data_IF_245404377857
#
_entry.id   IF_245404377857
#
_cell.length_a   1.000
_cell.length_b   1.000
_cell.length_c   1.000
_cell.angle_alpha   90.00
_cell.angle_beta   90.00
_cell.angle_gamma   90.00
#
_symmetry.space_group_name_H-M   'P 1'
#
loop_
_entity.id
_entity.type
_entity.pdbx_description
1 polymer ?
#
# COMPACT_ATOMS: atom_id res chain seq x y z
N UNK A 1 36.42 -53.69 -5.82
CA UNK A 1 35.66 -53.03 -6.90
C UNK A 1 34.61 -53.40 -6.72
N UNK A 2 33.57 -52.62 -6.12
CA UNK A 2 32.79 -53.34 -5.59
C UNK A 2 31.34 -51.53 -5.32
N UNK A 3 30.24 -51.53 -6.34
CA UNK A 3 29.65 -50.35 -5.92
C UNK A 3 28.46 -50.45 -5.07
N UNK A 4 28.75 -49.52 -3.71
CA UNK A 4 27.25 -49.26 -2.72
C UNK A 4 26.30 -48.41 -3.50
N UNK A 5 25.08 -48.68 -3.44
CA UNK A 5 24.23 -48.05 -4.17
C UNK A 5 23.74 -47.21 -3.03
N UNK A 6 23.17 -45.41 -3.73
CA UNK A 6 22.62 -45.13 -2.54
C UNK A 6 21.32 -45.09 -3.05
N UNK A 7 20.29 -45.45 -1.35
CA UNK A 7 19.11 -45.53 -1.33
C UNK A 7 18.35 -44.23 -1.14
N UNK A 8 17.64 -43.78 -1.82
CA UNK A 8 16.71 -42.48 -1.99
C UNK A 8 15.81 -42.56 -0.39
N UNK A 9 15.61 -41.53 0.48
CA UNK A 9 15.13 -41.51 1.27
C UNK A 9 14.03 -40.59 1.31
N UNK A 10 12.47 -41.01 0.60
CA UNK A 10 11.52 -40.32 0.76
C UNK A 10 11.02 -39.87 1.75
N UNK A 11 10.92 -38.34 1.76
CA UNK A 11 10.50 -38.08 3.01
C UNK A 11 9.30 -37.48 2.96
N UNK A 12 7.93 -38.45 3.15
CA UNK A 12 6.74 -37.66 2.95
C UNK A 12 6.27 -36.76 4.46
N UNK A 13 5.75 -35.67 3.48
CA UNK A 13 5.33 -34.62 4.66
C UNK A 13 4.15 -35.00 4.77
N UNK A 14 4.10 -35.46 6.27
CA UNK A 14 1.98 -35.89 6.80
C UNK A 14 2.04 -34.03 7.45
N UNK A 15 0.65 -33.80 6.27
CA UNK A 15 0.11 -32.44 6.75
C UNK A 15 -0.55 -33.08 8.11
N UNK A 16 0.13 -32.59 9.37
CA UNK A 16 -0.84 -32.25 10.77
C UNK A 16 -1.83 -31.11 10.69
N UNK A 17 -3.18 -31.27 10.45
CA UNK A 17 -4.55 -30.68 10.39
C UNK A 17 -4.26 -30.15 12.43
N UNK A 18 -3.36 -29.18 12.57
CA UNK A 18 -3.72 -27.78 13.64
C UNK A 18 -5.40 -27.65 13.36
N UNK A 19 -6.50 -27.85 13.94
CA UNK A 19 -7.71 -27.22 14.00
C UNK A 19 -7.03 -26.44 15.22
N UNK A 20 -6.92 -25.59 15.17
CA UNK A 20 -7.19 -24.51 16.30
C UNK A 20 -8.20 -23.92 16.07
N UNK A 21 -9.63 -24.20 16.64
CA UNK A 21 -10.59 -23.73 17.08
C UNK A 21 -10.23 -22.26 17.79
N UNK A 22 -9.66 -21.55 17.00
CA UNK A 22 -9.68 -20.18 17.67
C UNK A 22 -11.04 -19.29 17.19
N UNK A 23 -11.50 -18.43 18.28
CA UNK A 23 -12.34 -17.50 18.15
C UNK A 23 -12.11 -16.03 17.02
N UNK A 24 -12.70 -15.83 16.18
CA UNK A 24 -12.35 -14.72 15.39
C UNK A 24 -11.56 -13.50 16.29
N UNK A 25 -10.28 -13.37 15.50
CA UNK A 25 -9.44 -12.49 15.52
C UNK A 25 -9.81 -11.03 15.21
N UNK A 26 -9.48 -10.42 16.54
CA UNK A 26 -10.10 -8.89 15.85
C UNK A 26 -9.74 -8.20 15.12
N UNK A 27 -8.61 -8.81 13.98
CA UNK A 27 -8.39 -8.37 12.87
C UNK A 27 -9.27 -8.74 11.62
N UNK A 28 -9.77 -10.21 11.98
CA UNK A 28 -10.92 -10.68 11.44
C UNK A 28 -12.33 -10.14 11.66
N UNK A 29 -12.80 -9.74 12.59
CA UNK A 29 -13.43 -8.78 13.13
C UNK A 29 -14.07 -7.90 12.49
N UNK A 30 -12.87 -6.84 12.46
CA UNK A 30 -13.12 -5.68 11.40
C UNK A 30 -13.02 -5.75 10.61
N UNK A 31 -12.35 -6.46 9.71
CA UNK A 31 -12.32 -7.00 8.10
C UNK A 31 -13.75 -7.39 7.76
N UNK A 32 -14.01 -7.99 8.95
CA UNK A 32 -15.34 -9.28 8.52
C UNK A 32 -17.26 -7.56 9.01
N UNK A 33 -16.64 -6.67 9.21
CA UNK A 33 -17.08 -5.59 9.00
C UNK A 33 -17.84 -4.77 8.28
N UNK A 34 -16.08 -4.33 8.39
CA UNK A 34 -15.78 -3.50 6.84
C UNK A 34 -16.43 -4.34 5.47
N UNK A 35 -16.42 -5.56 4.99
CA UNK A 35 -16.76 -6.66 4.12
C UNK A 35 -17.90 -6.51 4.23
N UNK A 36 -18.86 -6.59 5.70
CA UNK A 36 -20.14 -6.46 5.69
C UNK A 36 -21.30 -5.36 4.89
N UNK A 37 -20.55 -4.34 5.32
CA UNK A 37 -21.16 -2.74 4.75
C UNK A 37 -20.79 -2.49 3.67
N UNK A 38 -19.57 -2.62 3.04
CA UNK A 38 -19.10 -2.16 1.90
C UNK A 38 -18.98 -2.62 0.61
N UNK A 39 -18.89 -4.50 0.62
CA UNK A 39 -18.78 -5.19 -0.28
C UNK A 39 -19.96 -5.26 -0.99
N UNK A 40 -19.98 -5.15 -1.85
CA UNK A 40 -21.25 -5.45 -3.31
C UNK A 40 -20.81 -6.37 -4.56
N UNK A 41 -21.31 -7.65 -4.24
CA UNK A 41 -20.81 -8.89 -4.70
C UNK A 41 -21.49 -8.72 -6.30
N UNK A 42 -22.15 -8.24 -6.43
CA UNK A 42 -22.91 -7.85 -7.88
C UNK A 42 -21.73 -7.31 -8.43
N UNK A 43 -20.90 -6.03 -8.47
CA UNK A 43 -20.02 -5.45 -8.86
C UNK A 43 -18.40 -5.72 -8.59
N UNK A 44 -18.63 -6.69 -8.11
CA UNK A 44 -17.44 -6.89 -6.93
C UNK A 44 -16.65 -6.01 -6.60
N UNK A 45 -17.25 -4.96 -5.62
CA UNK A 45 -16.37 -3.72 -5.71
C UNK A 45 -16.91 -3.45 -4.25
N UNK A 46 -16.20 -2.10 -3.84
CA UNK A 46 -16.77 -1.80 -2.68
C UNK A 46 -17.49 -0.29 -3.05
N UNK A 47 -18.15 0.09 -2.15
CA UNK A 47 -19.27 0.78 -1.92
C UNK A 47 -18.59 2.09 -1.52
N UNK A 48 -19.17 3.16 -2.09
CA UNK A 48 -18.20 4.51 -1.93
C UNK A 48 -18.66 5.42 0.06
N UNK A 49 -19.56 4.58 0.34
CA UNK A 49 -20.03 5.14 1.76
C UNK A 49 -21.37 4.13 2.58
N UNK A 50 -20.80 3.34 3.58
CA UNK A 50 -21.90 3.10 4.44
C UNK A 50 -23.80 2.72 4.24
N UNK A 51 -24.26 3.68 3.70
CA UNK A 51 -25.39 4.16 3.42
C UNK A 51 -25.61 4.54 1.48
N UNK A 52 -25.05 3.54 1.12
CA UNK A 52 -24.77 3.88 -0.32
C UNK A 52 -24.99 2.86 -1.09
N UNK A 53 -25.97 2.82 -2.29
CA UNK A 53 -25.53 1.40 -3.09
C UNK A 53 -24.10 2.05 -4.19
N UNK A 54 -23.95 3.12 -4.21
CA UNK A 54 -22.55 3.28 -5.52
C UNK A 54 -21.89 2.98 -5.18
N UNK A 55 -21.09 2.22 -5.81
CA UNK A 55 -19.39 1.92 -5.85
C UNK A 55 -18.41 3.03 -5.76
N UNK A 56 -17.20 2.74 -4.77
CA UNK A 56 -16.04 3.84 -5.62
C UNK A 56 -16.09 4.26 -6.87
N UNK A 57 -15.98 5.24 -6.88
CA UNK A 57 -15.63 5.54 -8.57
C UNK A 57 -14.42 6.15 -9.00
N UNK A 58 -13.58 6.93 -7.34
CA UNK A 58 -12.22 7.14 -7.89
C UNK A 58 -11.24 5.66 -8.35
N UNK A 59 -10.53 6.27 -9.09
CA UNK A 59 -9.74 4.91 -9.56
C UNK A 59 -8.66 4.95 -8.71
N UNK A 60 -7.82 5.66 -7.95
CA UNK A 60 -6.88 5.10 -7.37
C UNK A 60 -7.30 4.72 -6.11
N UNK A 61 -8.11 5.11 -5.95
CA UNK A 61 -8.81 4.83 -4.49
C UNK A 61 -9.29 3.24 -4.54
N UNK A 62 -10.14 3.64 -5.72
CA UNK A 62 -10.44 1.51 -5.61
C UNK A 62 -9.11 0.35 -5.62
N UNK A 63 -7.72 1.08 -6.48
CA UNK A 63 -6.62 0.40 -6.48
C UNK A 63 -6.14 0.25 -4.55
N UNK A 64 -6.45 1.31 -3.97
CA UNK A 64 -5.48 0.89 -2.70
C UNK A 64 -6.29 0.39 -1.46
N UNK A 65 -7.70 0.45 -2.37
CA UNK A 65 -8.61 -0.41 -1.59
C UNK A 65 -8.66 -2.05 -1.99
N UNK A 66 -7.90 -2.40 -3.08
CA UNK A 66 -7.56 -3.90 -3.45
C UNK A 66 -6.76 -4.01 -2.96
N UNK A 67 -5.05 -2.92 -2.56
CA UNK A 67 -4.03 -3.34 -1.56
C UNK A 67 -4.52 -3.25 -0.19
N UNK A 68 -6.04 -2.93 0.19
CA UNK A 68 -5.97 -3.46 1.75
C UNK A 68 -6.94 -4.51 1.80
N UNK A 69 -7.43 -5.34 1.08
CA UNK A 69 -7.99 -6.69 0.68
C UNK A 69 -6.06 -7.34 1.14
N UNK A 70 -5.27 -7.29 -0.19
CA UNK A 70 -4.31 -8.14 -0.31
C UNK A 70 -3.31 -7.84 1.44
N UNK A 71 -3.70 -6.51 2.38
CA UNK A 71 -3.10 -6.82 3.17
C UNK A 71 -3.87 -7.69 4.15
N UNK A 72 -4.95 -7.61 3.81
CA UNK A 72 -5.65 -8.88 5.07
C UNK A 72 -5.12 -10.20 4.73
N UNK A 73 -5.17 -10.39 3.11
CA UNK A 73 -5.03 -11.64 2.79
C UNK A 73 -3.15 -11.79 3.22
N UNK A 74 -2.32 -11.09 3.17
CA UNK A 74 -0.64 -11.32 3.16
C UNK A 74 -0.74 -11.60 4.64
N UNK A 75 -1.45 -11.26 5.48
CA UNK A 75 -1.43 -11.60 7.10
C UNK A 75 -2.19 -12.69 7.33
N UNK A 76 -3.45 -12.61 6.91
CA UNK A 76 -4.41 -14.11 7.70
C UNK A 76 -4.32 -15.34 6.35
N UNK A 77 -4.25 -15.13 5.38
CA UNK A 77 -3.74 -16.27 4.25
C UNK A 77 -4.88 -16.98 3.73
N UNK A 78 -6.31 -16.35 4.55
CA UNK A 78 -7.40 -16.66 4.02
C UNK A 78 -7.52 -16.91 2.69
N UNK A 79 -7.93 -18.19 1.93
CA UNK A 79 -8.05 -18.52 0.70
C UNK A 79 -9.57 -17.97 0.29
N UNK A 80 -10.22 -17.49 0.87
CA UNK A 80 -11.32 -16.98 1.06
C UNK A 80 -11.24 -15.38 0.46
N UNK A 81 -10.47 -14.95 1.36
CA UNK A 81 -10.03 -12.96 0.98
C UNK A 81 -9.02 -13.42 -0.09
N UNK A 82 -8.15 -14.35 -0.25
CA UNK A 82 -7.65 -14.13 -1.92
C UNK A 82 -8.60 -14.31 -2.93
N UNK A 83 -10.01 -14.95 -3.00
CA UNK A 83 -10.77 -15.33 -4.19
C UNK A 83 -11.54 -13.36 -3.98
N UNK A 84 -11.60 -13.24 -3.04
CA UNK A 84 -11.76 -11.94 -3.46
C UNK A 84 -11.21 -10.63 -3.86
N UNK A 85 -9.86 -11.32 -3.88
CA UNK A 85 -8.99 -10.31 -4.22
C UNK A 85 -9.14 -9.94 -5.69
N UNK A 86 -8.98 -11.33 -6.07
CA UNK A 86 -9.05 -11.83 -7.32
C UNK A 86 -10.11 -11.59 -7.97
N UNK A 87 -11.65 -11.67 -6.92
CA UNK A 87 -12.92 -10.80 -7.79
C UNK A 87 -13.28 -9.37 -7.51
N UNK A 88 -12.42 -8.83 -6.91
CA UNK A 88 -12.21 -7.32 -6.82
C UNK A 88 -11.42 -6.47 -8.15
N UNK A 89 -10.32 -7.53 -8.35
CA UNK A 89 -9.29 -7.05 -9.64
C UNK A 89 -10.19 -7.50 -10.87
N UNK A 90 -11.19 -8.33 -11.00
CA UNK A 90 -12.14 -8.94 -12.35
C UNK A 90 -13.30 -7.63 -12.63
N UNK A 91 -14.08 -7.36 -11.22
CA UNK A 91 -14.66 -6.15 -11.25
C UNK A 91 -13.82 -4.73 -11.45
N UNK A 92 -13.02 -4.72 -11.16
CA UNK A 92 -12.29 -3.32 -11.37
C UNK A 92 -11.80 -3.32 -12.92
N UNK A 93 -11.42 -4.48 -13.60
CA UNK A 93 -11.04 -4.71 -15.04
C UNK A 93 -11.74 -4.89 -16.20
N UNK A 94 -13.61 -4.85 -15.09
CA UNK A 94 -14.89 -5.03 -16.19
C UNK A 94 -14.56 -4.26 -17.47
N UNK A 95 -14.99 -4.30 -18.50
CA UNK A 95 -15.29 -3.42 -19.70
C UNK A 95 -16.42 -2.34 -19.36
N UNK A 96 -16.61 -2.42 -18.60
CA UNK A 96 -18.00 -1.40 -18.27
C UNK A 96 -17.58 -0.53 -17.04
N UNK A 97 -16.58 -1.29 -16.68
CA UNK A 97 -16.30 -0.02 -15.31
C UNK A 97 -14.69 0.65 -15.84
N UNK A 98 -13.43 0.03 -15.65
CA UNK A 98 -12.35 0.47 -16.54
C UNK A 98 -11.70 -0.19 -17.11
N UNK A 99 -12.16 -1.07 -17.62
CA UNK A 99 -11.13 -2.40 -18.21
C UNK A 99 -9.68 -2.67 -18.19
N UNK A 100 -9.03 -3.03 -18.91
CA UNK A 100 -7.36 -3.12 -18.80
C UNK A 100 -6.71 -2.25 -19.73
N UNK A 101 -6.90 -1.28 -20.43
CA UNK A 101 -6.76 0.20 -21.05
C UNK A 101 -6.58 1.16 -20.49
N UNK A 102 -6.14 0.84 -19.27
CA UNK A 102 -6.33 2.30 -17.80
C UNK A 102 -5.55 3.25 -18.55
N UNK A 103 -4.69 3.91 -19.46
CA UNK A 103 -4.27 4.70 -19.79
C UNK A 103 -5.62 5.89 -20.43
N UNK A 104 -6.32 5.07 -20.76
CA UNK A 104 -7.36 5.75 -21.37
C UNK A 104 -8.86 5.95 -20.99
N UNK A 105 -8.76 5.65 -19.52
CA UNK A 105 -9.72 6.06 -18.29
C UNK A 105 -9.93 7.16 -18.11
N UNK A 106 -10.57 8.22 -18.12
CA UNK A 106 -10.67 8.99 -17.62
C UNK A 106 -11.66 9.50 -16.12
N UNK A 107 -10.94 10.14 -15.71
CA UNK A 107 -10.18 10.49 -15.32
C UNK A 107 -8.10 10.40 -15.01
N UNK A 108 -8.51 8.82 -14.36
CA UNK A 108 -7.65 7.96 -13.90
C UNK A 108 -6.27 7.64 -14.96
N UNK A 109 -6.45 7.68 -16.04
CA UNK A 109 -5.49 7.83 -17.06
C UNK A 109 -4.70 8.98 -17.41
N UNK A 110 -5.42 9.97 -16.73
CA UNK A 110 -4.73 11.22 -17.17
C UNK A 110 -3.29 11.34 -16.01
N UNK A 111 -3.92 10.51 -14.89
CA UNK A 111 -2.47 10.93 -13.65
C UNK A 111 -1.66 9.59 -14.04
N UNK A 112 -0.28 9.81 -13.54
CA UNK A 112 0.64 8.98 -13.64
C UNK A 112 0.53 7.88 -12.11
N UNK A 113 -0.21 8.63 -11.38
CA UNK A 113 0.09 7.92 -9.55
C UNK A 113 -0.86 7.34 -10.03
N UNK A 114 -2.11 7.21 -9.87
CA UNK A 114 -3.20 6.61 -10.49
C UNK A 114 -2.56 5.35 -11.30
N UNK A 115 -2.27 5.22 -12.46
CA UNK A 115 -1.46 4.29 -13.25
C UNK A 115 -0.57 3.09 -12.33
N UNK A 116 0.30 4.03 -11.45
CA UNK A 116 1.27 2.97 -10.34
C UNK A 116 0.79 2.26 -9.17
N UNK A 117 -0.42 3.15 -8.53
CA UNK A 117 -1.02 2.72 -7.32
C UNK A 117 -1.92 1.05 -8.26
N UNK A 118 -2.53 1.13 -9.18
CA UNK A 118 -3.08 -0.02 -9.80
C UNK A 118 -1.82 -0.75 -10.02
N UNK A 119 -0.75 -0.69 -10.54
CA UNK A 119 0.81 -1.42 -11.04
C UNK A 119 0.88 -2.26 -9.92
N UNK A 120 0.98 -1.47 -8.55
CA UNK A 120 1.62 -2.05 -7.40
C UNK A 120 0.39 -3.15 -7.34
N UNK A 121 -0.75 -2.58 -6.98
CA UNK A 121 -2.08 -4.24 -6.43
C UNK A 121 -1.98 -5.04 -7.45
N UNK A 122 -1.79 -4.94 -8.63
CA UNK A 122 -1.46 -6.27 -9.78
C UNK A 122 -0.51 -7.17 -9.61
N UNK A 123 0.88 -6.07 -9.21
CA UNK A 123 1.82 -7.19 -8.94
C UNK A 123 1.57 -7.66 -7.66
N UNK A 124 1.26 -6.96 -6.53
CA UNK A 124 0.80 -7.60 -5.41
C UNK A 124 -0.27 -9.59 -5.46
N UNK A 125 -1.06 -8.94 -6.56
CA UNK A 125 -1.72 -10.23 -7.07
C UNK A 125 -0.80 -11.08 -7.57
N UNK A 126 0.14 -10.69 -8.42
CA UNK A 126 0.88 -11.78 -9.03
C UNK A 126 1.78 -12.91 -7.53
N UNK A 127 2.31 -11.95 -7.04
CA UNK A 127 3.35 -12.37 -5.84
C UNK A 127 2.09 -13.60 -5.07
N UNK A 128 1.01 -13.35 -5.08
CA UNK A 128 -0.09 -14.16 -3.99
C UNK A 128 -0.64 -15.79 -5.18
N UNK A 129 -0.54 -15.46 -6.30
CA UNK A 129 -1.58 -15.95 -7.34
C UNK A 129 -0.09 -16.74 -8.49
N UNK A 130 0.80 -16.52 -8.51
CA UNK A 130 2.09 -16.59 -9.63
C UNK A 130 1.02 -16.40 -11.03
N UNK A 131 -0.07 -16.25 -11.39
CA UNK A 131 -0.97 -16.02 -13.11
C UNK A 131 0.29 -14.95 -13.51
N UNK A 132 0.46 -15.27 -14.89
CA UNK A 132 1.79 -14.33 -15.36
C UNK A 132 0.93 -12.82 -16.19
N UNK A 133 -0.20 -13.24 -16.07
CA UNK A 133 -1.39 -12.00 -16.37
C UNK A 133 -1.10 -10.72 -15.33
N UNK A 134 -1.40 -11.13 -14.46
CA UNK A 134 -0.96 -9.82 -13.75
C UNK A 134 0.35 -8.89 -13.59
N UNK A 135 1.53 -9.61 -13.91
CA UNK A 135 2.74 -8.64 -13.77
C UNK A 135 3.04 -8.22 -14.86
N UNK A 136 2.23 -9.11 -16.06
CA UNK A 136 2.28 -8.36 -17.28
C UNK A 136 1.60 -7.10 -18.14
N UNK A 137 0.80 -7.16 -16.98
CA UNK A 137 -0.24 -6.03 -17.42
C UNK A 137 -0.11 -4.93 -16.59
N UNK A 138 0.51 -5.43 -15.33
CA UNK A 138 1.62 -4.34 -14.36
C UNK A 138 3.04 -3.51 -15.09
N UNK A 139 3.74 -4.63 -15.84
CA UNK A 139 4.39 -4.17 -16.84
C UNK A 139 4.36 -3.44 -17.89
N UNK A 140 2.83 -3.61 -18.53
CA UNK A 140 2.68 -2.77 -19.58
C UNK A 140 2.39 -1.40 -18.78
N UNK A 141 1.58 -1.33 -18.04
CA UNK A 141 1.19 0.31 -17.26
C UNK A 141 2.30 0.82 -16.87
N UNK A 142 3.49 0.15 -16.03
CA UNK A 142 4.74 0.99 -15.85
C UNK A 142 5.90 1.89 -16.76
N UNK A 143 5.61 0.53 -17.42
CA UNK A 143 6.21 0.84 -18.90
C UNK A 143 5.78 2.57 -20.10
N UNK A 144 4.59 2.45 -20.15
CA UNK A 144 3.77 3.40 -20.56
C UNK A 144 3.75 4.60 -19.58
N UNK A 145 3.81 4.75 -18.34
CA UNK A 145 4.00 5.34 -17.46
C UNK A 145 5.26 6.25 -17.29
N UNK A 146 6.36 5.46 -17.29
CA UNK A 146 7.75 5.67 -17.24
C UNK A 146 7.98 6.20 -18.86
N UNK A 147 7.46 5.72 -20.02
CA UNK A 147 7.69 6.38 -21.45
C UNK A 147 6.91 8.00 -21.69
N UNK A 148 5.55 7.95 -20.65
CA UNK A 148 5.04 9.30 -21.17
C UNK A 148 5.64 10.23 -19.99
N UNK A 149 5.99 9.86 -18.67
CA UNK A 149 6.33 10.52 -17.55
C UNK A 149 7.51 10.93 -16.91
N UNK A 150 8.20 9.92 -17.34
CA UNK A 150 9.63 10.40 -17.06
C UNK A 150 10.56 11.00 -17.96
N UNK A 151 11.58 11.90 -17.78
CA UNK A 151 12.05 13.00 -18.11
C UNK A 151 13.08 13.62 -17.37
N UNK A 152 14.50 14.43 -18.02
CA UNK A 152 15.61 14.94 -17.20
C UNK A 152 15.11 16.53 -17.01
N UNK A 153 13.55 16.74 -17.05
CA UNK A 153 13.23 18.40 -16.66
C UNK A 153 13.38 18.23 -15.03
N UNK A 154 13.43 19.13 -14.51
CA UNK A 154 13.62 19.54 -12.60
C UNK A 154 14.85 18.40 -12.23
N UNK A 155 15.68 17.30 -13.24
CA UNK A 155 16.91 17.20 -12.71
C UNK A 155 16.06 14.98 -12.89
N UNK A 156 15.45 14.46 -13.30
CA UNK A 156 14.96 13.53 -14.00
C UNK A 156 13.58 13.66 -12.68
N UNK A 157 12.81 11.98 -12.18
CA UNK A 157 11.89 12.06 -12.23
C UNK A 157 10.27 12.03 -12.79
N UNK A 158 9.46 11.49 -12.29
CA UNK A 158 8.06 11.21 -13.28
C UNK A 158 6.94 12.71 -13.12
N UNK A 159 6.56 12.87 -14.17
CA UNK A 159 5.59 14.07 -13.97
C UNK A 159 4.26 13.42 -13.11
N UNK A 160 3.40 14.25 -12.50
CA UNK A 160 2.40 14.01 -11.88
C UNK A 160 1.18 13.46 -12.80
N UNK A 161 1.33 14.34 -14.03
CA UNK A 161 0.45 13.78 -14.89
C UNK A 161 0.96 13.74 -16.22
N UNK A 162 0.10 13.20 -17.17
CA UNK A 162 0.47 13.43 -18.75
C UNK A 162 0.90 14.75 -19.54
N UNK A 163 0.11 15.83 -18.86
CA UNK A 163 -0.13 17.36 -18.97
C UNK A 163 1.71 17.76 -18.54
N UNK A 164 2.20 17.32 -17.68
CA UNK A 164 3.59 17.77 -17.04
C UNK A 164 3.71 18.86 -16.06
N UNK A 165 2.42 18.89 -15.14
CA UNK A 165 1.82 20.06 -14.48
C UNK A 165 3.42 19.76 -12.73
N UNK A 166 4.18 19.39 -13.10
CA UNK A 166 5.28 19.03 -12.16
C UNK A 166 5.18 17.98 -11.34
N UNK A 167 6.12 17.35 -10.55
CA UNK A 167 6.59 16.10 -9.86
C UNK A 167 6.44 16.06 -8.11
N UNK A 168 5.31 14.81 -8.16
CA UNK A 168 4.92 14.34 -6.98
C UNK A 168 5.51 13.24 -6.60
N UNK A 169 5.69 13.58 -5.06
CA UNK A 169 6.17 12.28 -4.46
C UNK A 169 5.03 11.03 -4.38
N UNK A 170 3.67 11.49 -4.85
CA UNK A 170 2.71 10.32 -4.84
C UNK A 170 2.86 9.97 -5.91
N UNK A 171 3.79 9.89 -6.67
CA UNK A 171 4.20 9.36 -8.04
C UNK A 171 4.98 8.51 -8.17
N UNK A 172 6.60 9.41 -7.82
CA UNK A 172 7.86 9.49 -7.76
C UNK A 172 7.94 7.54 -6.66
N UNK A 173 7.94 8.19 -5.40
CA UNK A 173 8.34 6.55 -4.76
C UNK A 173 7.25 5.40 -5.23
N UNK A 174 6.07 5.58 -4.88
CA UNK A 174 5.15 4.17 -5.52
C UNK A 174 5.78 3.74 -7.12
N UNK A 175 6.22 4.68 -7.79
CA UNK A 175 6.69 3.91 -9.33
C UNK A 175 8.24 3.56 -9.03
N UNK A 176 9.01 3.88 -8.33
CA UNK A 176 10.05 2.81 -7.31
C UNK A 176 9.69 1.83 -7.11
N UNK A 177 8.94 1.52 -6.22
CA UNK A 177 8.13 0.52 -5.32
C UNK A 177 7.77 -0.55 -6.20
N UNK A 178 6.94 -0.14 -7.65
CA UNK A 178 6.55 -1.06 -8.49
C UNK A 178 7.75 -1.50 -9.04
N UNK A 179 8.64 -0.56 -9.60
CA UNK A 179 10.24 -0.73 -10.36
C UNK A 179 10.74 -1.76 -9.35
N UNK A 180 11.22 -2.03 -8.41
CA UNK A 180 11.53 -3.05 -7.25
C UNK A 180 10.93 -4.35 -7.93
N UNK A 181 9.57 -4.64 -7.71
CA UNK A 181 8.81 -5.19 -7.44
C UNK A 181 8.44 -6.39 -9.16
N UNK A 182 8.77 -5.56 -10.42
CA UNK A 182 9.15 -5.35 -11.39
C UNK A 182 10.39 -5.97 -11.75
N UNK A 183 11.53 -5.54 -11.48
CA UNK A 183 12.68 -6.32 -11.32
C UNK A 183 12.52 -7.68 -10.91
N UNK A 184 12.06 -7.98 -9.65
CA UNK A 184 11.59 -9.23 -8.73
C UNK A 184 11.04 -10.16 -9.49
N UNK A 185 10.35 -9.97 -10.43
CA UNK A 185 8.99 -10.66 -11.13
C UNK A 185 10.18 -11.18 -12.56
N UNK A 186 10.94 -10.48 -12.93
CA UNK A 186 11.54 -10.69 -14.32
C UNK A 186 12.82 -11.19 -14.60
N UNK A 187 13.10 -10.84 -13.44
CA UNK A 187 15.16 -10.91 -13.03
C UNK A 187 15.63 -9.56 -14.18
N UNK A 188 15.24 -8.68 -14.60
CA UNK A 188 15.57 -7.58 -15.25
C UNK A 188 16.04 -6.36 -14.17
N UNK A 189 17.33 -6.45 -14.06
CA UNK A 189 17.69 -4.99 -12.90
C UNK A 189 17.25 -3.39 -14.30
N UNK A 190 17.14 -3.29 -15.58
CA UNK A 190 17.03 -1.90 -16.09
C UNK A 190 15.73 -1.68 -14.74
N UNK A 191 14.93 -2.25 -14.45
CA UNK A 191 13.86 -2.09 -13.40
C UNK A 191 14.33 -1.43 -11.66
N UNK A 192 15.86 -2.25 -11.61
CA UNK A 192 15.99 -1.59 -10.18
C UNK A 192 16.81 -0.44 -10.23
N UNK A 193 17.22 0.12 -11.42
CA UNK A 193 18.05 0.85 -11.75
C UNK A 193 17.37 2.15 -12.05
N UNK A 194 15.69 1.90 -12.83
CA UNK A 194 14.78 2.90 -13.11
C UNK A 194 14.36 3.28 -10.88
N UNK A 195 14.11 2.12 -9.60
CA UNK A 195 13.73 1.92 -8.84
C UNK A 195 15.23 3.28 -8.32
N UNK A 196 16.26 2.70 -8.17
CA UNK A 196 17.18 3.78 -7.84
C UNK A 196 17.10 5.64 -8.49
N UNK A 197 16.65 5.69 -9.57
CA UNK A 197 17.31 6.97 -10.47
C UNK A 197 15.42 7.79 -9.30
N UNK A 198 14.20 6.60 -9.95
CA UNK A 198 13.32 7.83 -9.07
C UNK A 198 13.82 7.90 -7.49
N UNK A 199 14.33 7.16 -6.82
CA UNK A 199 14.80 6.84 -5.13
C UNK A 199 15.66 8.53 -5.20
N UNK A 200 16.48 8.41 -6.24
CA UNK A 200 17.56 9.54 -5.86
C UNK A 200 17.03 10.66 -6.18
N UNK A 201 16.14 11.27 -7.08
CA UNK A 201 15.83 12.10 -7.48
C UNK A 201 14.42 12.36 -6.56
N UNK A 202 13.87 11.89 -6.01
CA UNK A 202 12.84 12.29 -4.96
C UNK A 202 13.27 12.56 -3.69
N UNK A 203 14.51 11.65 -3.17
CA UNK A 203 14.93 11.90 -1.92
C UNK A 203 16.04 13.08 -2.41
N UNK A 204 16.81 13.60 -2.84
CA UNK A 204 17.42 14.86 -3.19
C UNK A 204 16.35 16.45 -3.29
N UNK A 205 15.10 16.23 -4.05
CA UNK A 205 14.00 17.38 -4.25
C UNK A 205 13.19 17.24 -3.02
N UNK A 206 12.45 16.12 -2.80
CA UNK A 206 11.39 16.07 -2.16
C UNK A 206 11.67 15.57 -0.68
N UNK A 207 12.76 15.27 0.01
CA UNK A 207 13.21 14.68 1.05
C UNK A 207 14.43 16.09 1.88
N UNK A 208 13.92 16.19 3.28
CA UNK A 208 14.83 16.79 3.78
C UNK A 208 15.39 15.36 4.74
N UNK A 209 16.81 14.87 4.25
CA UNK A 209 17.10 13.46 4.91
C UNK A 209 17.34 13.54 6.69
N UNK A 210 18.15 14.94 6.58
CA UNK A 210 18.61 14.86 8.33
C UNK A 210 17.53 14.74 9.13
N UNK A 211 16.22 15.34 8.51
CA UNK A 211 15.00 15.28 9.57
C UNK A 211 14.14 14.09 9.16
N UNK A 212 14.23 13.21 8.29
CA UNK A 212 12.99 12.59 8.03
C UNK A 212 11.88 13.06 7.26
N UNK A 213 11.62 13.92 6.42
CA UNK A 213 10.68 14.56 6.34
C UNK A 213 10.50 14.13 5.09
N UNK A 214 9.35 14.21 4.22
CA UNK A 214 8.98 13.94 3.14
C UNK A 214 7.72 14.90 2.88
N UNK A 215 8.48 15.97 1.47
CA UNK A 215 7.42 16.84 0.88
C UNK A 215 6.58 16.35 0.02
N UNK A 216 5.75 17.40 -0.43
CA UNK A 216 4.80 16.67 -1.55
C UNK A 216 5.18 16.92 -2.96
N UNK A 217 5.43 17.62 -3.33
CA UNK A 217 5.74 17.86 -5.06
C UNK A 217 6.82 19.20 -5.18
N UNK A 218 7.25 18.79 -6.24
CA UNK A 218 8.72 19.76 -7.32
C UNK A 218 7.53 20.48 -8.46
N UNK A 219 6.87 21.84 -8.13
CA UNK A 219 6.29 22.63 -9.50
C UNK A 219 7.28 22.88 -11.01
N UNK A 220 6.45 23.29 -11.59
CA UNK A 220 7.53 23.23 -12.75
C UNK A 220 8.46 24.65 -12.77
N UNK A 221 8.19 25.69 -11.91
CA UNK A 221 9.34 26.33 -11.62
C UNK A 221 10.20 26.27 -10.57
N UNK A 222 10.49 25.20 -10.19
CA UNK A 222 11.47 24.65 -9.32
C UNK A 222 10.89 24.47 -7.49
N UNK A 223 9.78 25.43 -7.60
CA UNK A 223 9.63 25.44 -6.51
C UNK A 223 8.96 24.04 -5.39
N UNK A 224 9.39 23.81 -4.09
CA UNK A 224 8.96 22.86 -3.36
C UNK A 224 7.65 22.83 -2.90
N UNK A 225 6.44 21.77 -2.54
CA UNK A 225 5.16 22.25 -1.74
C UNK A 225 5.77 21.57 -0.42
N UNK A 226 5.74 21.90 0.72
CA UNK A 226 6.51 21.32 1.99
C UNK A 226 5.31 20.85 2.74
N UNK A 227 3.87 20.66 1.91
CA UNK A 227 3.28 19.88 2.89
C UNK A 227 3.69 18.29 2.90
N UNK A 228 3.24 18.18 4.46
CA UNK A 228 3.86 16.73 4.52
C UNK A 228 2.57 15.74 5.03
N UNK A 229 2.35 14.46 4.22
CA UNK A 229 1.22 13.78 3.86
C UNK A 229 1.69 11.79 4.05
N UNK A 230 1.09 11.50 5.60
CA UNK A 230 1.27 10.12 5.74
C UNK A 230 1.82 9.13 4.63
N UNK A 231 0.71 9.18 3.73
CA UNK A 231 1.26 8.29 2.67
C UNK A 231 2.85 8.88 1.94
N UNK A 232 2.58 9.65 1.75
CA UNK A 232 4.34 10.31 1.21
C UNK A 232 4.99 9.67 1.90
N UNK A 233 5.09 9.99 3.10
CA UNK A 233 5.84 9.43 4.14
C UNK A 233 6.06 7.56 4.08
N UNK A 234 4.94 6.99 3.71
CA UNK A 234 5.00 5.68 3.81
C UNK A 234 5.30 4.87 2.75
N UNK A 235 5.40 5.65 1.66
CA UNK A 235 5.69 5.21 0.20
C UNK A 235 7.58 5.23 0.15
N UNK A 236 7.77 6.51 1.19
CA UNK A 236 9.28 6.78 0.82
C UNK A 236 9.83 5.79 1.87
N UNK A 237 9.28 5.23 2.77
CA UNK A 237 9.70 4.44 3.94
C UNK A 237 9.95 3.00 2.95
N UNK A 238 8.46 2.45 2.25
CA UNK A 238 8.36 1.71 1.67
C UNK A 238 9.57 1.13 0.63
N UNK A 239 9.98 2.16 -0.34
CA UNK A 239 10.84 2.09 -1.14
C UNK A 239 12.33 2.08 -0.74
N UNK A 240 12.39 2.97 0.40
CA UNK A 240 14.13 2.93 1.17
C UNK A 240 14.13 1.36 1.64
N UNK A 241 13.00 1.09 2.66
CA UNK A 241 13.08 -0.71 2.99
C UNK A 241 13.25 -1.33 1.70
N UNK A 242 12.80 -1.55 0.59
CA UNK A 242 12.98 -2.51 -0.74
C UNK A 242 13.94 -1.98 -1.39
N UNK A 243 14.80 -1.24 -1.10
CA UNK A 243 15.88 -0.87 -1.94
C UNK A 243 17.10 -1.45 -0.97
N UNK A 244 16.74 -1.46 0.40
CA UNK A 244 17.76 -1.60 1.44
C UNK A 244 17.71 -3.59 1.08
N UNK A 245 16.50 -4.29 1.27
CA UNK A 245 16.51 -5.32 1.14
C UNK A 245 17.51 -5.81 -0.63
N UNK A 246 17.48 -5.13 -1.28
CA UNK A 246 17.67 -5.67 -2.65
C UNK A 246 19.64 -5.27 -3.02
N UNK A 247 19.92 -4.00 -2.05
CA UNK A 247 20.98 -4.19 -2.43
C UNK A 247 22.20 -4.11 -0.85
N UNK A 248 21.47 -4.33 0.28
CA UNK A 248 22.16 -4.10 1.53
C UNK A 248 22.78 -2.79 1.58
N UNK A 249 22.27 -1.76 1.01
CA UNK A 249 22.72 -0.59 1.42
C UNK A 249 21.98 0.27 2.97
N UNK A 250 23.27 0.17 3.53
CA UNK A 250 22.35 0.40 5.07
C UNK A 250 21.96 1.64 4.62
N UNK A 251 22.48 2.34 3.50
CA UNK A 251 22.00 4.32 3.87
C UNK A 251 20.37 4.05 3.93
N UNK A 252 19.75 3.57 2.65
CA UNK A 252 18.44 3.18 2.99
C UNK A 252 17.76 2.85 4.11
N UNK A 253 18.29 2.12 4.68
CA UNK A 253 18.02 1.24 6.08
C UNK A 253 17.70 2.61 7.18
N UNK A 254 18.84 3.57 6.85
CA UNK A 254 19.11 4.49 8.01
C UNK A 254 17.68 5.72 7.36
N UNK A 255 17.37 5.62 6.23
CA UNK A 255 16.75 6.90 5.68
C UNK A 255 15.38 6.45 5.71
N UNK A 256 14.74 4.95 5.95
CA UNK A 256 13.81 4.54 6.21
C UNK A 256 13.60 5.00 7.46
N UNK A 257 14.44 4.49 9.05
CA UNK A 257 14.09 4.68 9.90
C UNK A 257 14.27 6.24 10.41
N UNK A 258 15.34 7.00 9.73
CA UNK A 258 14.67 8.35 10.11
C UNK A 258 13.05 9.08 9.72
N UNK A 259 12.93 9.02 8.72
CA UNK A 259 11.46 8.70 8.22
C UNK A 259 10.44 8.22 9.52
N UNK A 260 10.65 6.95 9.39
CA UNK A 260 9.45 6.69 11.03
C UNK A 260 9.82 7.65 12.07
N UNK A 261 10.88 7.69 12.53
CA UNK A 261 11.08 8.78 13.76
C UNK A 261 10.10 10.17 13.61
N UNK A 262 10.38 10.80 11.80
CA UNK A 262 9.92 11.47 11.77
C UNK A 262 8.49 11.14 12.29
N UNK A 263 7.69 10.50 11.65
CA UNK A 263 6.31 10.12 11.25
C UNK A 263 5.70 9.63 12.84
N UNK A 264 6.34 8.83 13.45
CA UNK A 264 5.81 9.03 15.11
C UNK A 264 5.74 10.31 15.27
N UNK A 265 6.73 11.62 15.61
CA UNK A 265 6.77 12.82 16.35
C UNK A 265 5.42 13.51 14.89
N UNK A 266 5.69 13.64 13.89
CA UNK A 266 4.78 14.59 13.63
C UNK A 266 3.47 14.06 13.17
N UNK A 267 3.19 13.03 12.88
CA UNK A 267 1.27 12.87 12.67
C UNK A 267 0.54 11.53 13.77
N UNK A 268 1.19 11.83 14.68
CA UNK A 268 0.44 11.78 16.44
C UNK A 268 0.03 12.76 17.05
N UNK A 269 -0.75 12.77 17.79
CA UNK A 269 -1.53 13.48 18.32
C UNK A 269 -0.99 13.61 19.46
N UNK A 270 -0.57 14.93 19.91
CA UNK A 270 0.31 15.27 20.95
C UNK A 270 0.02 14.73 22.32
N UNK A 271 -0.90 14.23 22.50
CA UNK A 271 -0.64 13.85 24.06
C UNK A 271 -1.20 12.54 24.00
N UNK A 272 -1.39 11.44 23.05
CA UNK A 272 -1.74 10.43 23.06
C UNK A 272 -0.63 9.30 21.82
N UNK A 273 -0.24 9.56 21.60
CA UNK A 273 1.03 8.83 20.38
C UNK A 273 0.31 8.29 19.35
N UNK A 274 -0.86 8.90 19.19
CA UNK A 274 -2.12 8.01 18.20
C UNK A 274 -2.11 8.56 16.97
N UNK A 275 -1.93 8.56 15.81
CA UNK A 275 -1.68 8.87 14.30
C UNK A 275 -3.49 9.64 14.57
N UNK A 276 -2.91 11.07 14.16
CA UNK A 276 -4.25 11.97 13.91
C UNK A 276 -5.20 11.80 12.89
N UNK A 277 -6.17 12.48 13.23
CA UNK A 277 -6.83 12.45 12.17
C UNK A 277 -6.77 13.44 10.34
N UNK A 278 -7.01 12.76 9.22
CA UNK A 278 -6.71 12.77 7.88
C UNK A 278 -7.92 13.35 7.39
N UNK A 279 -9.19 13.68 8.04
CA UNK A 279 -10.23 14.17 7.18
C UNK A 279 -10.82 15.12 6.40
N UNK A 280 -9.57 15.52 6.25
CA UNK A 280 -9.88 17.71 5.67
C UNK A 280 -10.29 17.57 3.96
N UNK A 281 -10.48 16.25 3.73
CA UNK A 281 -10.77 16.47 2.38
C UNK A 281 -10.94 14.68 1.66
N UNK A 282 -11.68 14.46 0.71
CA UNK A 282 -11.81 13.20 0.66
C UNK A 282 -10.89 12.31 0.28
N UNK A 283 -9.65 12.66 0.09
CA UNK A 283 -8.18 12.05 -0.33
C UNK A 283 -7.35 11.84 0.81
N UNK A 284 -7.44 12.53 1.45
CA UNK A 284 -6.68 12.28 3.15
C UNK A 284 -7.44 11.21 4.11
N UNK A 285 -8.49 11.03 4.11
CA UNK A 285 -9.49 9.98 5.00
C UNK A 285 -8.57 8.76 4.92
N UNK A 286 -7.93 8.02 3.54
CA UNK A 286 -7.29 7.04 3.73
C UNK A 286 -5.66 6.78 3.31
N UNK A 287 -5.02 7.95 3.69
CA UNK A 287 -3.70 7.91 3.46
C UNK A 287 -3.04 7.37 4.24
N UNK A 288 -3.16 7.44 5.82
CA UNK A 288 -2.31 7.04 7.25
C UNK A 288 -2.84 5.24 6.80
N UNK A 289 -3.88 4.68 5.93
CA UNK A 289 -3.58 3.43 5.55
C UNK A 289 -2.52 3.21 4.81
N UNK A 290 -1.92 3.51 3.63
CA UNK A 290 -0.86 3.82 2.68
C UNK A 290 0.54 3.50 3.47
N UNK A 291 -0.01 4.57 4.47
CA UNK A 291 1.45 5.05 4.90
C UNK A 291 1.41 3.77 6.36
N UNK A 292 0.60 3.39 7.12
CA UNK A 292 0.60 1.62 7.68
C UNK A 292 1.39 1.07 7.40
N UNK A 293 1.19 0.77 5.87
CA UNK A 293 1.20 -0.95 5.31
C UNK A 293 2.67 -1.00 5.24
N UNK A 294 3.44 0.12 4.51
CA UNK A 294 4.89 -0.11 4.31
C UNK A 294 5.50 0.59 5.77
N UNK A 295 5.25 1.22 7.01
CA UNK A 295 5.49 1.71 7.91
C UNK A 295 6.00 -0.02 8.77
N UNK A 296 4.43 -0.61 8.78
CA UNK A 296 4.31 -1.68 9.14
C UNK A 296 6.09 -2.77 9.05
N UNK A 297 5.48 -3.21 7.23
CA UNK A 297 6.07 -3.95 6.83
C UNK A 297 8.20 -3.41 7.55
N UNK A 298 8.17 -2.61 6.91
CA UNK A 298 9.47 -2.01 7.35
C UNK A 298 9.93 -2.53 9.05
N UNK A 299 9.09 -1.97 10.04
CA UNK A 299 9.25 -2.40 11.33
C UNK A 299 9.26 -3.27 11.66
N UNK A 300 8.68 -4.32 11.28
CA UNK A 300 8.21 -5.87 11.66
C UNK A 300 9.44 -6.47 10.85
N UNK A 301 9.80 -6.61 9.39
CA UNK A 301 11.31 -6.67 8.97
C UNK A 301 12.26 -6.91 9.64
N UNK A 302 12.82 -5.66 10.14
CA UNK A 302 13.80 -5.12 10.89
C UNK A 302 13.66 -5.21 12.36
N UNK A 303 12.66 -5.98 12.90
CA UNK A 303 12.73 -6.24 14.44
C UNK A 303 12.62 -4.80 15.27
N UNK A 304 12.23 -3.98 15.05
CA UNK A 304 11.91 -2.44 15.35
C UNK A 304 10.61 -2.33 16.27
N UNK A 305 10.99 -3.04 17.62
CA UNK A 305 9.88 -3.02 18.75
C UNK A 305 9.53 -1.41 19.17
N UNK A 306 10.02 -0.73 19.00
CA UNK A 306 9.55 0.77 19.07
C UNK A 306 8.82 1.37 18.30
N UNK A 307 8.80 1.32 16.83
CA UNK A 307 7.70 1.32 15.75
C UNK A 307 5.94 -0.01 15.99
N UNK A 308 6.94 -1.36 16.06
CA UNK A 308 5.72 -2.22 16.36
C UNK A 308 4.79 -2.15 17.29
N UNK A 309 5.24 -1.84 18.71
CA UNK A 309 4.49 -1.50 20.04
C UNK A 309 3.78 -0.16 19.62
N UNK A 310 4.51 0.68 18.91
CA UNK A 310 3.69 2.07 18.90
C UNK A 310 2.56 2.09 18.08
N UNK A 311 2.24 1.17 16.21
CA UNK A 311 1.67 0.46 15.79
C UNK A 311 0.35 -0.24 16.04
N UNK A 312 0.96 -1.49 17.24
CA UNK A 312 0.11 -2.18 18.09
C UNK A 312 -1.10 -1.10 18.75
N UNK A 313 -0.39 -0.07 19.67
CA UNK A 313 -1.04 0.82 20.34
C UNK A 313 -2.32 1.64 19.68
N UNK A 314 -1.75 2.10 18.31
CA UNK A 314 -2.78 2.43 17.47
C UNK A 314 -3.76 1.97 17.06
N UNK A 315 -3.47 0.39 16.68
CA UNK A 315 -4.55 -0.54 16.49
C UNK A 315 -5.81 -0.90 17.49
N UNK A 316 -5.10 -0.89 19.20
CA UNK A 316 -5.74 -1.04 19.74
C UNK A 316 -6.68 0.15 20.00
N UNK A 317 -6.10 1.13 20.37
CA UNK A 317 -6.98 2.86 20.32
C UNK A 317 -7.93 2.49 19.05
N UNK A 318 -8.04 2.25 17.73
CA UNK A 318 -8.96 2.19 16.85
C UNK A 318 -10.29 1.22 17.00
N UNK A 319 -9.63 0.12 17.28
CA UNK A 319 -10.25 -1.08 17.40
C UNK A 319 -11.24 -1.00 18.79
N UNK A 320 -10.87 -0.39 19.44
CA UNK A 320 -11.90 0.21 20.89
C UNK A 320 -12.49 1.33 20.88
N UNK A 321 -12.13 2.32 19.67
CA UNK A 321 -12.92 3.23 19.38
C UNK A 321 -13.88 2.74 17.63
N UNK A 322 -13.96 1.86 18.01
CA UNK A 322 -15.15 1.35 16.26
C UNK A 322 -16.62 1.40 16.83
N UNK A 323 -17.68 1.26 16.19
CA UNK A 323 -19.23 1.80 16.15
C UNK A 323 -19.38 -0.10 16.84
N UNK A 324 -20.67 -0.08 16.89
CA UNK A 324 -21.50 -0.66 17.53
C UNK A 324 -21.54 -2.01 15.97
N UNK A 325 -21.95 -1.88 14.40
CA UNK A 325 -21.72 -2.17 13.61
C UNK A 325 -19.85 -2.92 13.16
N UNK A 326 -18.60 -2.64 14.42
CA UNK A 326 -17.31 -2.94 13.98
C UNK A 326 -16.96 -1.50 13.01
N UNK A 327 -17.67 -1.11 12.44
CA UNK A 327 -16.92 -0.03 11.62
C UNK A 327 -15.95 1.15 12.09
N UNK A 328 -15.07 1.51 11.59
CA UNK A 328 -13.75 2.36 12.60
C UNK A 328 -13.84 3.82 11.32
N UNK A 329 -13.17 5.10 11.29
CA UNK A 329 -12.84 5.71 10.95
C UNK A 329 -11.60 5.89 11.22
N UNK A 330 -10.89 7.45 10.23
CA UNK A 330 -9.33 7.63 9.76
C UNK A 330 -8.84 8.31 11.58
N UNK A 331 -9.75 8.76 11.55
CA UNK A 331 -9.63 9.64 13.78
C UNK A 331 -9.47 8.80 14.38
N UNK A 332 -8.33 7.99 14.66
CA UNK A 332 -8.18 6.62 15.58
C UNK A 332 -7.98 7.26 17.23
N UNK A 333 -8.49 8.58 17.39
CA UNK A 333 -8.47 8.68 18.69
C UNK A 333 -9.85 9.34 19.17
N UNK A 334 -11.05 9.13 18.52
CA UNK A 334 -12.21 9.18 18.57
C UNK A 334 -12.76 7.91 18.52
N UNK A 335 -14.22 7.90 18.90
CA UNK A 335 -14.84 6.85 18.42
C UNK A 335 -15.40 6.93 17.04
N UNK A 336 -15.47 5.75 16.17
CA UNK A 336 -16.01 6.64 14.51
C UNK A 336 -17.45 7.03 14.78
N UNK A 337 -17.15 8.02 13.94
CA UNK A 337 -18.86 8.80 13.98
C UNK A 337 -20.21 8.08 13.18
N UNK A 338 -21.41 8.47 14.18
CA UNK A 338 -22.56 7.94 13.95
C UNK A 338 -22.89 8.28 12.29
N UNK A 339 -23.75 7.63 11.58
CA UNK A 339 -24.03 7.68 10.08
C UNK A 339 -23.53 7.63 8.96
N UNK A 340 -23.40 8.15 7.85
CA UNK A 340 -22.62 7.48 6.99
C UNK A 340 -21.58 7.88 7.09
N UNK A 341 -20.75 6.98 6.51
CA UNK A 341 -19.06 6.83 6.31
C UNK A 341 -18.58 6.21 5.04
N UNK A 342 -17.48 7.37 4.51
CA UNK A 342 -16.93 6.73 3.42
C UNK A 342 -16.56 5.39 3.39
N UNK A 343 -16.05 4.56 3.11
CA UNK A 343 -15.50 2.58 2.66
C UNK A 343 -13.76 3.18 2.64
N UNK A 344 -13.37 4.52 1.77
CA UNK A 344 -12.32 5.28 1.68
C UNK A 344 -11.10 5.41 3.73
N UNK A 345 -12.39 5.97 4.07
CA UNK A 345 -11.87 6.56 5.72
C UNK A 345 -11.84 5.33 6.64
N UNK A 346 -12.71 4.15 6.57
CA UNK A 346 -12.81 2.94 7.06
C UNK A 346 -11.35 1.95 7.18
N UNK A 347 -10.77 2.16 5.19
CA UNK A 347 -9.51 1.40 5.48
C UNK A 347 -8.26 1.66 6.33
N UNK A 348 -8.14 2.80 7.17
CA UNK A 348 -6.91 2.58 7.76
C UNK A 348 -7.02 1.70 9.22
N UNK A 349 -8.40 1.83 9.51
CA UNK A 349 -8.48 1.07 10.78
C UNK A 349 -8.51 -0.91 10.07
N UNK A 350 -8.44 -1.41 9.19
CA UNK A 350 -8.71 -2.44 8.78
C UNK A 350 -7.01 -2.74 8.60
N UNK A 351 -6.48 -1.90 7.44
CA UNK A 351 -5.05 -2.28 7.58
C UNK A 351 -4.14 -1.75 8.69
N UNK A 352 -4.05 -1.12 10.01
CA UNK A 352 -3.58 -1.07 11.59
C UNK A 352 -3.79 -2.60 11.35
N UNK A 353 -5.36 -3.45 12.27
CA UNK A 353 -5.02 -4.07 11.93
C UNK A 353 -4.19 -5.58 11.74
N UNK A 354 -3.61 -5.69 10.93
CA UNK A 354 -2.86 -6.54 9.76
C UNK A 354 -1.71 -6.55 10.38
N UNK A 355 -0.98 -5.66 11.76
CA UNK A 355 -0.04 -5.14 12.09
C UNK A 355 0.92 -6.07 12.79
N UNK A 356 0.20 -7.14 13.31
CA UNK A 356 0.29 -7.81 14.34
C UNK A 356 0.23 -7.85 15.83
N UNK A 357 -1.46 -8.13 15.81
CA UNK A 357 -1.82 -8.20 17.53
C UNK A 357 -1.36 -9.18 18.08
N UNK A 358 -0.81 -10.24 17.79
CA UNK A 358 -0.37 -11.52 18.95
C UNK A 358 1.13 -11.55 19.01
N UNK A 359 1.46 -11.64 19.72
CA UNK A 359 2.58 -12.06 20.70
C UNK A 359 1.98 -12.43 22.10
#
# INVERSE_FOLDING_TARGET
MLKTPFTSLLILFTFGSFVHAAGTSAAEEMFAAYNKVFWDANSSQFREKSDSPKIESNFWMAAEELEMLEDVYEYGKDPNVLKQCIAYYNGFTDPNRFGTDWLSVEPGGHFNDDMIWITIATMRLYQFTGETKYKEQAKKTFDAVWQRGWDEVLGGGIHWNRDKGGKTSCVNFPAGIAAVMLCDAFKDEAYLDKAKQLYFWAQNNLVNKSKGIVWDNKSNNGEIGKVCLTYNQGTYIGLAHLLYKRTNDVSYYNDANCAMTYAKRKFCHPNTNILQNEDWCSDSMGFKGIFIRYASKFARENKLNVYTDWLRENAKTVYANKRADGLTYTNFNFKCPEGSIPAWAATPGVIIMQTNYEN
#
